data_IF_658824636361
#
_entry.id   IF_658824636361
#
_cell.length_a   1.000
_cell.length_b   1.000
_cell.length_c   1.000
_cell.angle_alpha   90.00
_cell.angle_beta   90.00
_cell.angle_gamma   90.00
#
_symmetry.space_group_name_H-M   'P 1'
#
loop_
_entity.id
_entity.type
_entity.pdbx_description
1 polymer ?
#
# COMPACT_ATOMS: atom_id res chain seq x y z
N UNK A 1 -1.16 -4.93 -13.61
CA UNK A 1 -1.63 -4.82 -12.27
C UNK A 1 -1.74 -6.23 -11.76
N UNK A 2 -1.63 -7.24 -10.95
CA UNK A 2 -1.62 -8.35 -10.80
C UNK A 2 -0.74 -8.34 -9.26
N UNK A 3 -0.18 -7.99 -8.89
CA UNK A 3 1.06 -8.42 -7.84
C UNK A 3 1.03 -8.39 -6.69
N UNK A 4 -0.03 -8.42 -6.16
CA UNK A 4 -1.09 -8.15 -4.91
C UNK A 4 -0.55 -6.90 -4.19
N UNK A 5 -0.37 -6.05 -4.57
CA UNK A 5 -0.27 -5.01 -3.50
C UNK A 5 -1.12 -4.69 -3.45
N UNK A 6 -2.31 -3.75 -3.53
CA UNK A 6 -3.64 -3.71 -3.09
C UNK A 6 -4.38 -4.76 -2.05
N UNK A 7 -4.20 -5.47 -2.19
CA UNK A 7 -4.56 -7.18 -1.06
C UNK A 7 -3.72 -7.06 0.07
N UNK A 8 -2.50 -6.96 -0.76
CA UNK A 8 -1.70 -6.73 0.76
C UNK A 8 -2.16 -5.67 1.64
N UNK A 9 -1.51 -4.82 0.94
CA UNK A 9 -2.19 -3.36 1.43
C UNK A 9 -3.24 -3.57 2.72
N UNK A 10 -4.45 -3.75 2.02
CA UNK A 10 -5.94 -3.57 2.26
C UNK A 10 -5.97 -4.77 3.50
N UNK A 11 -5.33 -6.03 3.40
CA UNK A 11 -5.25 -7.13 4.17
C UNK A 11 -4.31 -7.11 5.31
N UNK A 12 -3.00 -6.15 5.71
CA UNK A 12 -2.61 -6.15 6.32
C UNK A 12 -3.63 -4.90 7.18
N UNK A 13 -3.97 -3.79 6.84
CA UNK A 13 -4.65 -3.14 7.75
C UNK A 13 -5.71 -3.64 8.00
N UNK A 14 -6.33 -4.30 7.51
CA UNK A 14 -7.59 -5.43 8.28
C UNK A 14 -6.91 -6.10 9.68
N UNK A 15 -5.93 -6.99 9.32
CA UNK A 15 -5.85 -7.82 10.00
C UNK A 15 -4.83 -7.21 11.19
N UNK A 16 -4.49 -6.30 11.24
CA UNK A 16 -3.46 -5.36 11.93
C UNK A 16 -4.38 -5.05 13.02
N UNK A 17 -5.91 -4.44 12.45
CA UNK A 17 -6.97 -4.11 13.62
C UNK A 17 -8.08 -4.92 13.94
N UNK A 18 -8.04 -5.89 13.46
CA UNK A 18 -8.45 -7.34 14.02
C UNK A 18 -8.04 -8.25 15.22
N UNK A 19 -6.56 -7.99 15.62
CA UNK A 19 -5.62 -8.71 15.77
C UNK A 19 -5.61 -8.36 17.54
N UNK A 20 -6.61 -8.65 18.23
CA UNK A 20 -6.32 -8.51 20.17
C UNK A 20 -5.04 -8.28 20.68
N UNK A 21 -3.89 -9.01 20.13
CA UNK A 21 -2.85 -8.82 20.84
C UNK A 21 -2.20 -7.99 20.61
N UNK A 22 -1.86 -7.03 19.58
CA UNK A 22 -0.63 -6.47 18.58
C UNK A 22 -1.29 -4.87 19.14
N UNK A 23 -2.17 -4.61 19.46
CA UNK A 23 -2.31 -3.15 19.25
C UNK A 23 -3.63 -2.72 20.37
N UNK A 24 -3.55 -1.60 20.69
CA UNK A 24 -4.51 -0.99 21.90
C UNK A 24 -5.89 -1.03 20.92
N UNK A 25 -7.37 -1.43 21.99
CA UNK A 25 -8.71 -1.13 20.97
C UNK A 25 -8.79 -0.02 20.07
N UNK A 26 -8.01 1.45 20.27
CA UNK A 26 -8.10 2.87 19.73
C UNK A 26 -7.01 2.71 18.19
N UNK A 27 -6.57 1.60 17.83
CA UNK A 27 -5.32 1.81 17.06
C UNK A 27 -6.26 2.49 15.37
N UNK A 28 -5.86 3.25 14.94
CA UNK A 28 -6.84 4.22 13.93
C UNK A 28 -5.85 3.95 12.91
N UNK A 29 -5.53 3.21 11.42
CA UNK A 29 -4.69 3.11 10.10
C UNK A 29 -5.65 3.67 9.18
N UNK A 30 -4.18 4.42 8.46
CA UNK A 30 -5.11 5.54 7.20
C UNK A 30 -4.36 4.54 6.08
N UNK A 31 -4.91 4.62 4.89
CA UNK A 31 -4.51 3.55 3.48
C UNK A 31 -4.82 5.23 2.71
N UNK A 32 -3.35 5.65 2.28
CA UNK A 32 -3.14 6.80 1.04
C UNK A 32 -3.31 5.94 -0.07
N UNK A 33 -4.61 5.88 -1.15
CA UNK A 33 -4.40 5.18 -2.37
C UNK A 33 -4.22 6.29 -3.66
N UNK A 34 -3.14 6.00 -3.76
CA UNK A 34 -2.20 6.67 -5.03
C UNK A 34 -2.21 6.49 -6.49
N UNK A 35 -3.32 5.14 -6.52
CA UNK A 35 -3.12 4.24 -8.01
C UNK A 35 -4.70 4.87 -8.35
N UNK A 36 -4.87 5.34 -9.49
CA UNK A 36 -5.69 6.25 -10.28
C UNK A 36 -6.79 4.73 -10.13
N UNK A 37 -6.46 3.53 -10.26
CA UNK A 37 -7.56 2.37 -10.78
C UNK A 37 -8.45 2.39 -9.24
N UNK A 38 -7.91 3.21 -8.08
CA UNK A 38 -8.67 3.45 -7.11
C UNK A 38 -9.19 1.76 -6.27
N UNK A 39 -8.12 0.44 -7.00
CA UNK A 39 -8.71 -0.56 -6.11
C UNK A 39 -8.57 -0.65 -4.94
N UNK A 40 -7.81 0.23 -4.11
CA UNK A 40 -7.89 -0.03 -2.22
C UNK A 40 -9.56 0.72 -1.92
N UNK A 41 -9.33 2.03 -2.72
CA UNK A 41 -11.34 3.11 -2.35
C UNK A 41 -11.98 1.63 -2.83
N UNK A 42 -12.15 1.13 -3.85
CA UNK A 42 -13.20 -0.19 -3.58
C UNK A 42 -13.45 -0.90 -2.82
N UNK A 43 -12.06 -1.64 -2.06
CA UNK A 43 -12.11 -2.57 -1.63
C UNK A 43 -12.24 -1.50 0.10
N UNK A 44 -12.29 -1.25 0.19
CA UNK A 44 -12.50 0.19 1.65
C UNK A 44 -13.64 0.54 1.53
N UNK A 45 -13.97 1.39 0.97
CA UNK A 45 -15.56 2.12 0.42
C UNK A 45 -15.98 2.48 -0.85
N UNK A 46 -16.39 1.03 -0.81
CA UNK A 46 -16.96 0.66 -2.54
C UNK A 46 -17.97 1.90 -3.00
N UNK A 47 -19.09 2.67 -1.76
CA UNK A 47 -19.93 3.74 -2.23
C UNK A 47 -19.49 4.99 -2.86
N UNK A 48 -18.07 5.29 -2.07
CA UNK A 48 -17.32 6.38 -2.15
C UNK A 48 -16.45 6.35 -3.56
N UNK A 49 -15.99 4.99 -3.39
CA UNK A 49 -15.45 4.77 -5.09
C UNK A 49 -16.25 4.66 -6.20
N UNK A 50 -17.88 4.36 -6.28
CA UNK A 50 -18.06 4.86 -7.58
C UNK A 50 -19.07 5.87 -7.82
N UNK A 51 -18.59 7.02 -6.40
CA UNK A 51 -18.89 8.49 -6.51
C UNK A 51 -18.24 9.16 -7.43
N UNK A 52 -18.59 10.25 -8.42
CA UNK A 52 -17.58 11.42 -8.43
C UNK A 52 -16.58 12.06 -7.55
N UNK A 53 -15.87 11.99 -6.66
CA UNK A 53 -15.06 11.78 -5.85
C UNK A 53 -14.32 12.96 -5.99
N UNK A 54 -14.23 14.47 -5.27
CA UNK A 54 -13.29 15.33 -5.69
C UNK A 54 -12.15 15.69 -4.80
N UNK A 55 -12.03 14.72 -4.23
CA UNK A 55 -11.31 14.60 -2.90
C UNK A 55 -10.80 13.36 -2.72
N UNK A 56 -9.92 13.49 -3.51
CA UNK A 56 -8.79 12.80 -3.72
C UNK A 56 -7.39 12.95 -2.94
N UNK A 57 -6.75 12.01 -2.33
CA UNK A 57 -5.20 11.64 -2.17
C UNK A 57 -4.35 12.96 -2.81
N UNK A 58 -4.36 12.41 -4.42
CA UNK A 58 -3.72 13.08 -5.31
C UNK A 58 -3.96 14.37 -5.13
N UNK A 59 -5.18 14.73 -4.88
CA UNK A 59 -6.15 16.31 -5.08
C UNK A 59 -5.89 16.96 -3.79
N UNK A 60 -5.41 15.83 -2.24
CA UNK A 60 -5.11 16.92 -1.14
C UNK A 60 -3.21 17.36 -1.40
N UNK A 61 -2.62 16.44 -1.79
CA UNK A 61 -1.26 17.29 -2.77
C UNK A 61 -1.30 18.40 -3.10
N UNK A 62 -1.92 18.39 -4.19
CA UNK A 62 -1.69 19.41 -4.51
C UNK A 62 -2.24 20.70 -3.85
N UNK A 63 -3.56 20.76 -3.03
CA UNK A 63 -4.09 21.66 -2.80
C UNK A 63 -3.51 22.34 -1.71
N UNK A 64 -2.97 21.55 -0.75
CA UNK A 64 -2.33 22.32 0.67
C UNK A 64 -2.82 22.22 1.02
N UNK A 65 -4.04 21.81 1.70
CA UNK A 65 -5.28 22.13 2.80
C UNK A 65 -4.51 21.96 3.98
N UNK A 66 -5.46 22.35 5.15
CA UNK A 66 -5.36 22.03 6.50
C UNK A 66 -5.93 21.22 6.69
N UNK A 67 -5.16 20.73 7.76
CA UNK A 67 -5.07 19.52 8.92
C UNK A 67 -6.09 19.02 8.85
N UNK A 68 -7.59 20.01 9.35
CA UNK A 68 -8.68 20.00 9.38
C UNK A 68 -9.45 19.23 8.65
N UNK A 69 -9.36 20.07 7.58
CA UNK A 69 -10.14 19.91 6.08
C UNK A 69 -9.76 18.49 5.81
N UNK A 70 -7.67 18.06 5.60
CA UNK A 70 -7.64 17.03 5.37
C UNK A 70 -8.91 16.03 6.02
N UNK A 71 -8.78 15.81 7.60
CA UNK A 71 -9.98 15.07 8.47
C UNK A 71 -11.09 15.20 8.09
N UNK A 72 -11.57 16.04 7.42
CA UNK A 72 -13.16 16.37 7.68
C UNK A 72 -13.70 16.16 6.12
N UNK A 73 -12.86 16.96 4.50
CA UNK A 73 -13.20 16.58 3.64
C UNK A 73 -12.45 15.68 2.64
N UNK A 74 -11.10 15.02 3.15
CA UNK A 74 -10.66 13.84 2.57
C UNK A 74 -10.88 13.11 2.68
N UNK A 75 -10.33 12.18 4.16
CA UNK A 75 -10.81 11.03 4.79
C UNK A 75 -11.99 10.51 5.09
N UNK A 76 -12.26 9.55 4.58
CA UNK A 76 -13.31 8.84 4.30
C UNK A 76 -13.44 7.73 5.26
N UNK A 77 -14.60 7.39 6.61
CA UNK A 77 -14.16 5.86 7.16
C UNK A 77 -14.32 4.65 6.20
N UNK A 78 -13.70 3.57 6.39
CA UNK A 78 -14.08 2.44 5.92
C UNK A 78 -14.91 1.43 6.48
N UNK A 79 -15.30 0.48 5.73
CA UNK A 79 -16.22 -0.50 6.00
C UNK A 79 -15.46 -1.29 6.81
N UNK A 80 -14.17 -0.73 7.73
CA UNK A 80 -13.27 -1.93 8.15
C UNK A 80 -13.55 -1.00 9.48
N UNK A 81 -14.10 -0.99 10.98
CA UNK A 81 -13.70 -0.15 12.13
C UNK A 81 -12.39 0.21 12.16
N UNK A 82 -12.16 1.27 12.66
CA UNK A 82 -10.65 1.82 12.85
C UNK A 82 -9.69 2.39 11.86
N UNK A 83 -9.96 1.72 10.13
CA UNK A 83 -9.45 1.66 9.27
C UNK A 83 -10.51 2.89 8.60
N UNK A 84 -9.55 3.61 7.80
CA UNK A 84 -9.72 4.98 7.16
C UNK A 84 -8.67 5.11 5.81
N UNK A 85 -9.58 5.88 4.74
CA UNK A 85 -9.18 5.92 3.47
C UNK A 85 -8.79 6.95 2.99
N UNK A 86 -7.92 7.48 2.24
CA UNK A 86 -8.05 8.94 1.53
C UNK A 86 -8.31 7.89 -0.02
N UNK A 87 -9.25 8.25 -0.70
CA UNK A 87 -9.40 7.94 -1.91
C UNK A 87 -8.42 8.41 -3.10
N UNK A 88 -8.63 7.55 -4.03
CA UNK A 88 -8.31 8.07 -5.46
C UNK A 88 -9.37 7.85 -6.22
N UNK A 89 -8.73 8.14 -7.54
CA UNK A 89 -9.80 8.46 -8.90
C UNK A 89 -9.09 8.17 -10.37
N UNK A 90 -9.92 8.03 -11.15
CA UNK A 90 -9.36 7.90 -12.58
C UNK A 90 -9.01 8.92 -13.12
N UNK A 91 -9.54 9.95 -12.50
CA UNK A 91 -8.91 11.14 -13.41
C UNK A 91 -7.90 11.93 -12.44
N UNK A 92 -7.20 11.04 -11.32
CA UNK A 92 -6.09 11.17 -10.59
C UNK A 92 -4.45 10.92 -11.74
N UNK A 93 -5.71 10.14 -12.54
CA UNK A 93 -4.58 9.34 -13.72
C UNK A 93 -3.72 11.42 -14.23
N UNK A 94 -4.76 12.29 -14.71
CA UNK A 94 -4.16 13.26 -15.46
C UNK A 94 -3.29 14.24 -14.67
N UNK A 95 -3.54 14.25 -13.40
CA UNK A 95 -2.61 14.90 -11.91
C UNK A 95 -1.01 14.32 -12.49
N UNK A 96 -1.79 12.75 -12.24
CA UNK A 96 0.30 11.89 -12.31
C UNK A 96 0.70 12.48 -13.47
N UNK A 97 -0.15 12.99 -15.07
CA UNK A 97 0.70 12.84 -16.23
C UNK A 97 1.25 14.22 -16.11
N UNK A 98 0.63 15.14 -15.63
CA UNK A 98 1.00 16.55 -15.48
C UNK A 98 1.63 17.12 -14.31
N UNK A 99 2.06 16.31 -13.57
CA UNK A 99 2.76 16.93 -12.27
C UNK A 99 3.40 17.77 -12.39
N UNK A 100 4.69 17.91 -13.19
CA UNK A 100 5.91 19.04 -13.25
C UNK A 100 5.02 20.17 -12.98
N UNK A 101 3.97 20.52 -14.21
CA UNK A 101 3.81 21.58 -14.49
C UNK A 101 2.38 22.31 -13.29
N UNK A 102 1.65 21.43 -12.55
CA UNK A 102 0.65 21.45 -11.92
C UNK A 102 1.67 21.82 -10.44
N UNK A 103 2.67 21.26 -10.01
CA UNK A 103 3.60 21.70 -8.99
C UNK A 103 4.05 23.60 -9.04
N UNK A 104 4.41 23.69 -10.75
CA UNK A 104 5.11 25.10 -10.52
C UNK A 104 3.70 25.83 -10.59
N UNK A 105 2.67 25.63 -11.02
CA UNK A 105 1.47 26.37 -11.15
C UNK A 105 0.60 26.49 -9.66
N UNK A 106 0.78 25.49 -8.77
CA UNK A 106 -0.14 25.71 -7.87
C UNK A 106 1.03 25.46 -6.16
N UNK A 107 1.88 25.36 -6.42
CA UNK A 107 2.96 24.79 -5.34
C UNK A 107 4.28 25.63 -5.41
N UNK A 108 3.96 26.62 -5.56
CA UNK A 108 5.41 27.39 -5.80
C UNK A 108 6.62 28.00 -4.62
N UNK A 109 7.38 26.75 -4.77
CA UNK A 109 8.84 26.73 -3.82
C UNK A 109 9.05 25.44 -2.97
N UNK A 110 7.50 24.77 -3.06
CA UNK A 110 7.69 23.18 -2.47
C UNK A 110 8.73 22.50 -3.65
N UNK A 111 8.68 21.57 -3.17
CA UNK A 111 10.28 20.17 -3.53
C UNK A 111 8.54 19.42 -4.20
N UNK A 112 8.81 19.09 -5.37
CA UNK A 112 7.47 18.08 -6.15
C UNK A 112 8.05 17.07 -6.11
N UNK A 113 8.83 16.24 -5.22
CA UNK A 113 9.06 14.96 -4.50
C UNK A 113 8.47 14.88 -2.63
N UNK A 114 8.41 16.00 -2.21
CA UNK A 114 8.36 15.90 -1.07
C UNK A 114 6.88 16.49 -0.73
N UNK A 115 6.26 16.64 -1.47
CA UNK A 115 4.39 17.06 -1.68
C UNK A 115 3.51 15.74 -1.13
N UNK A 116 4.08 15.04 -0.56
CA UNK A 116 2.86 14.12 -0.22
C UNK A 116 3.38 13.95 1.17
N UNK A 117 4.80 13.55 1.35
CA UNK A 117 5.15 14.09 2.84
C UNK A 117 4.93 15.43 3.56
N UNK A 118 4.60 16.66 2.87
CA UNK A 118 5.07 17.84 3.68
C UNK A 118 3.31 18.41 3.65
N UNK A 119 2.26 17.64 2.64
CA UNK A 119 1.03 18.59 2.31
C UNK A 119 0.18 17.65 3.12
N UNK A 120 0.41 15.70 3.43
CA UNK A 120 -0.36 14.88 4.05
C UNK A 120 0.45 14.66 5.17
N UNK A 121 1.33 13.75 4.71
CA UNK A 121 1.65 13.16 5.90
C UNK A 121 2.09 13.33 7.32
N UNK A 122 3.18 14.34 7.28
CA UNK A 122 3.10 15.57 8.28
C UNK A 122 2.19 16.18 9.05
N UNK A 123 1.50 16.21 8.30
CA UNK A 123 -0.17 16.96 8.93
C UNK A 123 -0.86 16.11 10.10
N UNK A 124 -0.63 14.62 9.46
CA UNK A 124 -1.64 13.36 10.14
C UNK A 124 -1.15 12.88 10.85
N UNK A 125 0.67 12.64 10.62
CA UNK A 125 1.59 11.72 11.93
C UNK A 125 1.14 11.24 13.12
N UNK A 126 0.31 12.10 13.82
CA UNK A 126 -0.24 12.40 14.81
C UNK A 126 -1.50 11.90 15.08
N UNK A 127 -2.61 11.49 13.81
CA UNK A 127 -3.99 11.44 14.36
C UNK A 127 -4.03 9.56 13.97
N UNK A 128 -3.07 9.23 13.06
CA UNK A 128 -2.79 7.33 12.94
C UNK A 128 -1.22 7.31 13.00
N UNK A 129 -1.94 5.76 14.22
CA UNK A 129 -1.02 4.76 14.53
C UNK A 129 0.15 4.32 13.16
N UNK A 130 -1.07 4.30 11.78
CA UNK A 130 -0.23 3.56 10.55
C UNK A 130 -0.76 4.60 9.50
N UNK A 131 -0.15 5.16 8.75
CA UNK A 131 -0.11 4.97 7.12
C UNK A 131 0.18 4.38 6.24
N UNK A 132 -0.81 3.72 5.59
CA UNK A 132 -0.37 2.81 4.43
C UNK A 132 -0.51 3.06 3.25
N UNK A 133 0.44 3.49 2.10
CA UNK A 133 0.47 4.28 1.16
C UNK A 133 0.44 2.71 -0.20
N UNK A 134 -0.47 2.44 -0.67
CA UNK A 134 -0.82 2.01 -1.98
C UNK A 134 -0.55 2.63 -3.74
N UNK A 135 0.60 2.46 -4.07
CA UNK A 135 0.74 2.90 -4.84
C UNK A 135 0.18 1.84 -6.74
N UNK A 136 0.04 2.64 -7.63
CA UNK A 136 0.50 2.21 -8.95
C UNK A 136 1.27 1.25 -9.41
N UNK A 137 1.05 0.33 -10.65
CA UNK A 137 2.45 -0.05 -11.26
C UNK A 137 3.35 0.88 -12.18
N UNK A 138 3.00 1.82 -12.03
CA UNK A 138 3.71 3.14 -12.86
C UNK A 138 5.03 3.41 -12.05
N UNK A 139 5.84 4.10 -12.60
CA UNK A 139 7.23 4.52 -12.06
C UNK A 139 6.73 6.15 -12.43
N UNK A 140 5.72 6.83 -11.82
CA UNK A 140 5.23 8.30 -12.23
C UNK A 140 5.65 9.13 -10.60
N UNK A 141 5.36 9.68 -10.74
CA UNK A 141 5.46 11.10 -9.45
C UNK A 141 4.59 10.61 -8.48
N UNK A 142 3.47 9.92 -8.40
CA UNK A 142 3.35 8.94 -7.05
C UNK A 142 3.79 8.65 -6.38
N UNK A 143 4.53 7.35 -7.12
CA UNK A 143 5.25 6.49 -6.77
C UNK A 143 6.87 7.21 -6.07
N UNK A 144 7.25 8.09 -6.96
CA UNK A 144 8.75 9.33 -6.25
C UNK A 144 7.98 9.67 -5.46
N UNK A 145 6.76 10.53 -4.77
CA UNK A 145 6.40 10.61 -3.72
C UNK A 145 6.46 9.87 -2.56
N UNK A 146 5.88 8.63 -2.82
CA UNK A 146 5.45 7.76 -1.58
C UNK A 146 6.79 7.13 -1.29
N UNK A 147 7.76 7.21 -2.24
CA UNK A 147 9.40 6.71 -2.01
C UNK A 147 9.83 7.65 -0.72
N UNK A 148 9.77 9.13 -1.31
CA UNK A 148 10.09 9.99 -0.06
C UNK A 148 9.56 10.21 0.82
N UNK A 149 8.25 9.60 1.27
CA UNK A 149 7.84 9.77 2.42
C UNK A 149 7.45 8.75 2.96
N UNK A 150 7.68 7.45 2.07
CA UNK A 150 8.06 6.19 3.35
C UNK A 150 9.52 6.16 4.19
N UNK A 151 8.70 5.64 5.49
CA UNK A 151 10.00 4.85 6.26
C UNK A 151 10.01 3.49 5.58
N UNK A 152 9.42 3.02 5.73
CA UNK A 152 9.56 1.33 4.99
C UNK A 152 8.96 0.98 3.92
N UNK A 153 9.00 0.66 3.13
CA UNK A 153 8.52 -0.15 1.72
C UNK A 153 8.55 -1.53 2.05
N UNK A 154 7.68 -2.02 1.16
CA UNK A 154 7.11 -3.40 1.52
C UNK A 154 7.36 -3.99 -0.46
N UNK A 155 7.97 -5.00 -0.64
CA UNK A 155 7.91 -4.89 -2.31
C UNK A 155 7.55 -6.33 -2.36
N UNK A 156 5.74 -6.97 -2.84
CA UNK A 156 5.47 -7.81 -3.19
C UNK A 156 6.70 -8.47 -4.77
N UNK A 157 6.99 -9.78 -4.22
CA UNK A 157 7.68 -10.25 -5.61
C UNK A 157 6.76 -12.06 -5.74
N UNK A 158 5.72 -11.96 -7.39
CA UNK A 158 5.31 -12.99 -7.54
C UNK A 158 6.08 -13.60 -8.23
N UNK A 159 5.73 -14.82 -8.58
CA UNK A 159 6.51 -15.80 -8.43
C UNK A 159 6.50 -16.09 -10.26
N UNK A 160 5.39 -15.92 -11.11
CA UNK A 160 5.10 -15.68 -12.51
C UNK A 160 6.75 -15.16 -13.43
N UNK A 161 6.84 -15.79 -14.08
CA UNK A 161 8.36 -15.53 -14.62
C UNK A 161 8.23 -13.87 -15.30
N UNK A 162 6.84 -13.55 -16.00
CA UNK A 162 7.12 -12.27 -16.50
C UNK A 162 6.98 -11.49 -15.31
N UNK A 163 6.06 -11.70 -14.32
CA UNK A 163 5.98 -10.66 -13.12
C UNK A 163 6.83 -10.67 -11.92
N UNK A 164 7.83 -11.66 -12.19
CA UNK A 164 9.15 -11.82 -11.48
C UNK A 164 10.28 -10.83 -11.97
N UNK A 165 9.86 -11.50 -13.52
CA UNK A 165 11.43 -9.94 -13.98
C UNK A 165 10.77 -8.84 -13.99
N UNK A 166 9.77 -8.55 -14.52
CA UNK A 166 9.13 -6.87 -14.19
C UNK A 166 9.24 -6.81 -12.92
N UNK A 167 9.58 -6.90 -11.42
CA UNK A 167 10.07 -6.65 -10.19
C UNK A 167 11.17 -6.71 -10.01
N UNK A 168 12.24 -7.84 -10.63
CA UNK A 168 13.77 -7.37 -10.63
C UNK A 168 13.76 -6.26 -11.74
N UNK A 169 13.29 -5.54 -12.21
CA UNK A 169 13.62 -4.57 -13.37
C UNK A 169 13.09 -3.50 -12.59
N UNK A 170 12.05 -3.49 -12.11
CA UNK A 170 11.88 -2.22 -10.95
C UNK A 170 13.11 -1.61 -9.71
N UNK A 171 13.15 -3.39 -9.12
CA UNK A 171 14.20 -3.10 -7.75
C UNK A 171 15.84 -2.86 -8.02
N UNK A 172 16.00 -2.88 -9.27
CA UNK A 172 17.61 -2.46 -10.26
C UNK A 172 17.04 -0.74 -10.34
N UNK A 173 15.99 -0.58 -10.73
CA UNK A 173 15.88 1.01 -10.69
C UNK A 173 15.54 2.21 -9.54
N UNK A 174 15.12 0.86 -8.50
CA UNK A 174 14.83 1.80 -6.92
C UNK A 174 15.93 3.14 -6.69
N UNK A 175 17.74 2.26 -6.97
CA UNK A 175 18.33 2.89 -6.38
C UNK A 175 18.58 4.80 -7.00
N UNK A 176 18.35 4.12 -8.45
CA UNK A 176 18.54 5.72 -9.43
C UNK A 176 17.17 6.61 -9.40
N UNK A 177 15.78 6.01 -8.64
CA UNK A 177 15.06 6.56 -8.53
C UNK A 177 15.17 7.49 -6.99
N UNK A 178 15.85 6.89 -6.08
CA UNK A 178 15.90 7.61 -4.89
C UNK A 178 17.25 8.77 -5.09
N UNK A 179 18.08 8.69 -6.39
CA UNK A 179 19.35 9.36 -6.48
C UNK A 179 18.52 10.66 -7.05
N UNK A 180 17.51 10.42 -7.85
CA UNK A 180 16.72 11.50 -8.94
C UNK A 180 16.06 12.31 -8.07
N UNK A 181 15.43 11.34 -6.72
CA UNK A 181 14.62 12.08 -6.01
C UNK A 181 15.66 13.01 -5.08
N UNK A 182 16.91 12.49 -4.79
CA UNK A 182 17.64 13.32 -4.07
C UNK A 182 18.76 14.59 -4.69
N UNK A 183 19.15 14.85 -5.60
CA UNK A 183 19.73 14.97 -6.91
C UNK A 183 18.55 16.16 -7.23
N UNK A 184 17.36 15.98 -6.90
CA UNK A 184 16.49 17.29 -7.30
C UNK A 184 16.24 18.11 -5.64
N UNK A 185 17.08 17.67 -4.75
CA UNK A 185 17.01 18.58 -3.45
C UNK A 185 15.62 17.77 -2.25
N UNK A 186 15.32 16.41 -2.52
CA UNK A 186 14.08 15.87 -1.85
C UNK A 186 14.83 14.60 -0.66
N UNK A 187 14.85 14.51 0.26
CA UNK A 187 15.72 13.80 0.95
C UNK A 187 14.58 12.54 1.46
N UNK A 188 15.01 11.19 1.20
CA UNK A 188 13.99 9.82 1.38
C UNK A 188 14.54 9.78 2.67
N UNK A 189 13.24 9.75 3.16
CA UNK A 189 13.56 8.96 4.62
C UNK A 189 13.32 6.99 4.79
N UNK A 190 13.05 6.86 3.62
CA UNK A 190 12.91 5.16 2.91
C UNK A 190 14.51 4.73 4.32
N UNK A 191 14.11 3.53 5.24
CA UNK A 191 14.79 3.09 5.93
C UNK A 191 15.36 1.86 5.32
N UNK A 192 14.59 1.07 5.09
CA UNK A 192 14.49 -0.33 4.25
C UNK A 192 13.21 -0.61 3.35
N UNK A 193 13.70 -1.71 2.73
CA UNK A 193 12.81 -2.16 1.49
C UNK A 193 12.88 -3.37 2.15
N UNK A 194 11.71 -4.08 1.86
CA UNK A 194 11.30 -5.23 2.68
C UNK A 194 10.66 -6.31 1.47
N UNK A 195 11.68 -7.34 1.09
CA UNK A 195 10.90 -8.07 0.02
C UNK A 195 9.79 -9.58 0.74
N UNK A 196 8.89 -9.81 -0.12
CA UNK A 196 7.72 -10.53 0.41
C UNK A 196 7.70 -11.83 -0.98
N UNK A 197 7.57 -13.22 -0.89
CA UNK A 197 6.70 -13.73 -2.31
C UNK A 197 5.41 -13.41 -1.98
N UNK A 198 4.93 -12.76 -2.65
CA UNK A 198 2.91 -12.84 -3.35
C UNK A 198 2.67 -13.73 -4.20
N UNK A 199 1.25 -14.23 -3.83
CA UNK A 199 0.84 -15.43 -5.05
C UNK A 199 1.69 -16.94 -4.97
N UNK A 200 2.20 -16.92 -4.13
CA UNK A 200 3.14 -18.10 -3.76
C UNK A 200 1.96 -19.74 -3.78
N UNK A 201 2.51 -20.29 -4.91
CA UNK A 201 2.21 -22.10 -5.08
C UNK A 201 3.01 -23.05 -4.99
N UNK A 202 2.72 -23.99 -4.39
CA UNK A 202 4.03 -25.22 -4.54
C UNK A 202 3.95 -26.01 -5.91
N UNK A 203 5.36 -25.13 -6.28
CA UNK A 203 5.15 -25.37 -7.84
C UNK A 203 7.05 -24.81 -8.12
N UNK A 204 7.92 -26.04 -8.98
CA UNK A 204 8.95 -26.23 -8.62
C UNK A 204 9.77 -24.61 -9.25
N UNK A 205 8.88 -23.56 -9.80
CA UNK A 205 9.12 -22.57 -10.82
C UNK A 205 9.26 -21.43 -9.65
N UNK A 206 8.37 -21.68 -8.83
CA UNK A 206 8.00 -20.65 -7.54
C UNK A 206 9.58 -21.10 -6.52
N UNK A 207 9.72 -22.31 -6.25
CA UNK A 207 10.33 -22.48 -5.12
C UNK A 207 12.27 -21.62 -6.09
N UNK A 208 12.00 -21.60 -7.23
CA UNK A 208 13.14 -21.14 -7.62
C UNK A 208 13.48 -19.72 -7.46
N UNK A 209 11.88 -19.17 -8.28
CA UNK A 209 11.40 -18.16 -7.77
C UNK A 209 12.08 -17.33 -5.88
N UNK A 210 11.84 -18.39 -5.74
CA UNK A 210 11.55 -18.10 -4.17
C UNK A 210 13.40 -17.66 -3.00
N UNK A 211 13.83 -18.73 -3.55
CA UNK A 211 15.44 -18.81 -3.52
C UNK A 211 16.00 -17.76 -3.93
N UNK A 212 15.68 -17.19 -5.41
CA UNK A 212 16.17 -16.02 -5.91
C UNK A 212 16.36 -14.78 -5.18
N UNK A 213 14.89 -14.86 -4.96
CA UNK A 213 14.24 -13.67 -3.88
C UNK A 213 14.99 -13.67 -2.97
N UNK A 214 15.19 -14.60 -1.78
CA UNK A 214 16.04 -14.80 -0.99
C UNK A 214 17.24 -14.19 -0.77
N UNK A 215 17.80 -14.39 -2.36
CA UNK A 215 19.02 -13.99 -2.48
C UNK A 215 19.67 -12.18 -2.61
N UNK A 216 18.20 -11.79 -2.77
CA UNK A 216 18.22 -10.28 -3.45
C UNK A 216 17.67 -9.33 -1.96
N UNK A 217 17.16 -10.11 -1.18
CA UNK A 217 16.80 -9.27 -0.02
C UNK A 217 17.46 -9.41 1.21
N UNK A 218 18.50 -10.89 1.12
CA UNK A 218 18.79 -11.36 2.40
C UNK A 218 17.70 -11.35 3.20
N UNK A 219 18.33 -10.48 4.18
CA UNK A 219 17.72 -10.43 5.69
C UNK A 219 16.54 -9.66 5.54
N UNK A 220 16.11 -8.54 4.75
CA UNK A 220 15.08 -7.69 4.24
C UNK A 220 13.70 -8.63 3.86
N UNK A 221 14.09 -9.71 3.54
CA UNK A 221 12.89 -10.64 3.00
C UNK A 221 12.23 -11.17 4.30
N UNK A 222 10.64 -11.11 3.98
CA UNK A 222 9.73 -11.62 5.17
C UNK A 222 9.92 -13.01 4.71
N UNK A 223 9.81 -13.97 5.99
CA UNK A 223 9.97 -15.19 6.02
C UNK A 223 7.81 -16.02 5.41
N UNK A 224 8.10 -15.13 5.60
CA UNK A 224 6.29 -15.36 5.39
C UNK A 224 5.23 -14.43 4.13
N UNK A 225 5.07 -15.66 3.10
CA UNK A 225 4.49 -15.13 1.78
C UNK A 225 3.25 -14.92 2.17
N UNK A 226 2.73 -13.82 0.94
CA UNK A 226 1.54 -14.24 0.81
C UNK A 226 1.12 -15.17 -0.56
N UNK A 227 0.20 -16.12 0.08
CA UNK A 227 0.02 -17.40 -0.99
C UNK A 227 -1.03 -16.89 -2.06
N UNK A 228 -0.98 -17.94 -3.03
CA UNK A 228 -2.04 -18.24 -4.14
C UNK A 228 -2.96 -19.02 -3.33
N UNK A 229 -4.72 -18.33 -2.87
CA UNK A 229 -5.45 -19.04 -2.19
C UNK A 229 -6.45 -18.24 -2.93
N UNK A 230 -7.95 -19.01 -3.04
CA UNK A 230 -9.33 -18.60 -3.63
C UNK A 230 -9.70 -18.14 -2.90
N UNK A 231 -9.92 -17.90 -1.31
CA UNK A 231 -10.24 -16.98 -0.53
C UNK A 231 -9.67 -15.85 -0.76
N UNK A 232 -8.76 -15.58 -1.49
CA UNK A 232 -7.98 -14.20 -1.78
C UNK A 232 -8.80 -13.46 -3.34
N UNK A 233 -8.90 -14.75 -4.16
CA UNK A 233 -9.33 -14.16 -5.30
C UNK A 233 -10.89 -13.75 -5.56
N UNK A 234 -12.16 -14.74 -4.71
CA UNK A 234 -13.00 -14.60 -4.34
C UNK A 234 -13.34 -13.46 -3.60
N UNK A 235 -12.65 -13.37 -2.52
CA UNK A 235 -12.90 -11.84 -1.58
C UNK A 235 -12.62 -10.61 -2.30
N UNK A 236 -11.73 -10.24 -3.22
CA UNK A 236 -11.93 -9.56 -4.49
C UNK A 236 -12.63 -8.99 -5.50
N UNK A 237 -13.05 -10.45 -6.03
CA UNK A 237 -14.53 -10.32 -7.02
C UNK A 237 -15.72 -9.89 -5.98
N UNK A 238 -16.05 -9.75 -4.88
CA UNK A 238 -16.72 -8.95 -3.59
C UNK A 238 -16.74 -7.62 -3.42
N UNK A 239 -15.39 -7.20 -3.62
CA UNK A 239 -14.71 -5.80 -2.98
C UNK A 239 -14.44 -6.01 -1.25
N UNK A 240 -14.69 -7.25 -1.19
CA UNK A 240 -14.51 -7.74 0.95
C UNK A 240 -13.02 -8.35 0.96
N UNK A 241 -12.55 -8.12 2.09
CA UNK A 241 -11.22 -8.80 2.35
C UNK A 241 -11.30 -10.43 3.18
N UNK A 242 -11.11 -11.28 2.96
CA UNK A 242 -10.93 -12.56 3.45
C UNK A 242 -11.36 -12.79 5.21
N UNK A 243 -11.36 -11.37 5.47
CA UNK A 243 -10.80 -11.31 7.63
C UNK A 243 -12.44 -10.45 7.55
N UNK A 244 -13.56 -9.88 6.63
CA UNK A 244 -14.70 -9.51 6.62
C UNK A 244 -15.93 -10.42 6.11
N UNK A 245 -15.26 -11.44 5.31
CA UNK A 245 -15.91 -11.90 4.54
C UNK A 245 -16.79 -12.59 5.23
N UNK A 246 -17.99 -13.10 5.12
CA UNK A 246 -19.15 -13.70 5.77
C UNK A 246 -19.21 -15.06 5.61
N UNK A 247 -19.00 -16.35 6.84
CA UNK A 247 -18.88 -17.44 6.16
C UNK A 247 -20.21 -18.03 5.85
N UNK A 248 -21.13 -17.62 5.73
CA UNK A 248 -22.70 -18.32 5.72
C UNK A 248 -23.08 -17.56 4.31
N UNK A 249 -21.91 -16.23 3.86
CA UNK A 249 -22.57 -16.12 2.35
C UNK A 249 -21.91 -16.25 1.29
N UNK A 250 -20.50 -16.44 1.98
CA UNK A 250 -18.96 -16.65 1.16
C UNK A 250 -19.26 -17.93 -0.22
N UNK A 251 -19.12 -17.68 -1.36
CA UNK A 251 -19.01 -18.10 -2.34
C UNK A 251 -17.95 -19.11 -2.98
N UNK A 252 -17.72 -20.31 -1.57
CA UNK A 252 -16.36 -21.03 -2.03
C UNK A 252 -16.46 -21.94 -1.05
N UNK A 253 -15.27 -22.57 -0.99
CA UNK A 253 -14.85 -23.66 0.77
C UNK A 253 -14.66 -22.86 1.48
N UNK A 254 -15.65 -23.20 2.99
CA UNK A 254 -15.17 -22.63 4.12
C UNK A 254 -13.86 -23.17 4.45
N UNK A 255 -13.31 -24.00 4.25
CA UNK A 255 -11.78 -24.60 4.48
C UNK A 255 -11.19 -23.49 3.91
N UNK A 256 -11.09 -22.58 2.46
CA UNK A 256 -10.56 -21.98 1.83
C UNK A 256 -10.37 -20.27 2.33
N UNK A 257 -11.77 -20.16 2.94
CA UNK A 257 -11.47 -19.08 3.35
C UNK A 257 -10.47 -18.75 4.46
N UNK A 258 -11.22 -19.75 5.35
CA UNK A 258 -10.37 -20.07 7.08
C UNK A 258 -8.52 -19.98 6.26
N UNK A 259 -8.56 -20.88 5.49
CA UNK A 259 -6.91 -20.75 5.13
C UNK A 259 -6.43 -19.40 5.08
N UNK A 260 -7.18 -18.55 3.98
CA UNK A 260 -7.21 -17.36 3.65
C UNK A 260 -6.82 -16.12 4.71
N UNK A 261 -7.90 -16.59 5.82
CA UNK A 261 -7.53 -15.70 7.07
C UNK A 261 -6.41 -15.66 7.55
N UNK A 262 -5.90 -17.22 7.70
CA UNK A 262 -4.92 -17.09 8.80
C UNK A 262 -4.03 -17.01 7.96
N UNK A 263 -3.14 -17.00 6.80
CA UNK A 263 -2.70 -16.60 5.68
C UNK A 263 -2.49 -15.23 5.96
N UNK A 264 -3.26 -14.69 5.71
CA UNK A 264 -3.43 -12.88 6.01
C UNK A 264 -2.97 -12.20 7.63
N UNK A 265 -3.38 -13.51 8.42
CA UNK A 265 -2.90 -12.86 9.85
C UNK A 265 -1.52 -13.26 10.06
N UNK A 266 -0.99 -14.60 9.74
CA UNK A 266 0.35 -14.69 10.01
C UNK A 266 1.24 -13.52 9.01
N UNK A 267 0.68 -13.19 7.85
CA UNK A 267 1.32 -11.91 7.07
C UNK A 267 1.43 -10.90 7.99
N UNK A 268 0.15 -10.15 8.02
CA UNK A 268 -0.28 -8.56 9.08
C UNK A 268 1.01 -8.54 10.19
N UNK A 269 1.38 -9.97 10.85
CA UNK A 269 2.27 -10.58 11.70
C UNK A 269 3.43 -10.10 11.29
N UNK A 270 4.04 -10.73 10.85
CA UNK A 270 5.25 -10.57 10.13
C UNK A 270 5.19 -9.36 9.96
N UNK A 271 4.56 -8.01 9.53
CA UNK A 271 4.74 -7.18 8.79
C UNK A 271 5.00 -6.19 10.11
N UNK A 272 4.21 -6.35 11.05
CA UNK A 272 4.30 -6.01 12.01
C UNK A 272 5.53 -6.05 12.87
N UNK A 273 5.83 -7.00 13.14
CA UNK A 273 6.91 -7.71 13.90
C UNK A 273 8.24 -7.21 12.84
N UNK A 274 8.27 -7.17 11.64
CA UNK A 274 9.67 -6.17 11.08
C UNK A 274 9.71 -4.49 11.06
N UNK A 275 8.23 -3.92 11.10
CA UNK A 275 8.00 -2.82 11.61
C UNK A 275 8.40 -2.42 12.85
N UNK A 276 8.36 -2.97 13.84
CA UNK A 276 8.84 -2.45 15.37
C UNK A 276 10.51 -3.10 15.24
N UNK A 277 10.91 -4.40 14.60
CA UNK A 277 12.33 -4.45 14.73
C UNK A 277 13.23 -2.98 14.00
N UNK A 278 12.41 -2.63 12.89
CA UNK A 278 13.19 -1.21 12.30
C UNK A 278 12.83 -0.46 13.26
N UNK A 279 11.84 0.11 13.88
CA UNK A 279 12.22 0.89 14.44
C UNK A 279 12.76 0.77 16.16
N UNK A 280 13.18 -0.28 16.80
CA UNK A 280 14.18 -0.13 17.61
C UNK A 280 15.44 0.10 17.49
N UNK A 281 15.83 -0.46 15.53
CA UNK A 281 17.24 -0.09 15.73
C UNK A 281 17.82 0.60 14.57
N UNK A 282 17.00 1.51 14.31
CA UNK A 282 17.15 3.01 13.02
C UNK A 282 16.00 3.85 13.95
#
# INVERSE_FOLDING_TARGET
GGVSKTVSSVSVAHALRAHPHLLSEDLRILLLDLDPQSSATMFLNYLHAVGLVDTTAPQAMLQNVSREELLEDFIVPSVIPGVYVMPASIDDAFIASNWDTLCEEHLLGQNKHAILRENIIDKLKHDFDFILIDTGPHLDAFLKNAIAAADIMFTPVPPAQVDFHSTLKYLARLPELVQIIEQDGCSCRLQANIGFMSKLANKSDHKYCHSLTKEIFGGDMLDVSMPRLDGFERSGESFDTVISANPVTYVGSGEALKNARMAAEDFAKAVFDRIEFIRANY
#
